data_IF_715549655554
#
_entry.id   IF_715549655554
#
_cell.length_a   1.000
_cell.length_b   1.000
_cell.length_c   1.000
_cell.angle_alpha   90.00
_cell.angle_beta   90.00
_cell.angle_gamma   90.00
#
_symmetry.space_group_name_H-M   'P 1'
#
loop_
_entity.id
_entity.type
_entity.pdbx_description
1 polymer ?
#
# COMPACT_ATOMS: atom_id res chain seq x y z
N UNK A 1 -38.86 3.91 19.59
CA UNK A 1 -37.46 3.17 19.00
C UNK A 1 -36.73 3.81 20.19
N UNK A 2 -35.57 3.56 20.54
CA UNK A 2 -34.71 3.92 21.25
C UNK A 2 -33.17 3.99 20.04
N UNK A 3 -33.08 5.75 19.72
CA UNK A 3 -32.17 5.96 18.67
C UNK A 3 -30.62 6.34 19.13
N UNK A 4 -29.57 6.04 18.57
CA UNK A 4 -28.36 6.51 19.15
C UNK A 4 -28.00 7.83 18.11
N UNK A 5 -27.06 8.59 18.55
CA UNK A 5 -26.79 10.24 17.91
C UNK A 5 -26.17 9.55 17.29
N UNK A 6 -25.76 10.38 15.77
CA UNK A 6 -24.32 10.35 15.01
C UNK A 6 -24.67 8.49 14.23
N UNK A 7 -23.65 8.80 13.52
CA UNK A 7 -23.68 7.53 12.30
C UNK A 7 -22.69 5.90 12.68
N UNK A 8 -21.99 6.26 14.00
CA UNK A 8 -20.85 5.39 14.15
C UNK A 8 -21.41 4.92 15.96
N UNK A 9 -22.17 5.64 16.70
CA UNK A 9 -22.57 5.47 18.03
C UNK A 9 -23.69 3.77 17.88
N UNK A 10 -23.55 3.13 18.58
CA UNK A 10 -24.44 1.80 18.92
C UNK A 10 -24.45 1.83 20.01
N UNK A 11 -24.98 0.63 20.57
CA UNK A 11 -25.00 -0.06 22.19
C UNK A 11 -24.83 -1.21 22.01
N UNK A 12 -24.25 -1.95 23.06
CA UNK A 12 -23.96 -3.61 23.16
C UNK A 12 -25.30 -3.81 24.51
N UNK A 13 -25.39 -5.25 24.45
CA UNK A 13 -26.34 -5.71 25.52
C UNK A 13 -25.43 -5.90 26.81
N UNK A 14 -26.40 -5.59 27.87
CA UNK A 14 -25.13 -5.69 29.40
C UNK A 14 -25.24 -7.12 29.41
N UNK A 15 -24.71 -7.74 30.93
CA UNK A 15 -24.87 -9.18 31.03
C UNK A 15 -26.38 -9.18 31.68
N UNK A 16 -27.01 -8.66 31.90
CA UNK A 16 -28.67 -8.86 32.47
C UNK A 16 -29.68 -8.82 31.23
N UNK A 17 -29.25 -8.68 30.10
CA UNK A 17 -29.68 -8.60 28.29
C UNK A 17 -30.40 -6.97 28.37
N UNK A 18 -29.80 -6.01 29.65
CA UNK A 18 -30.49 -4.96 28.88
C UNK A 18 -29.44 -4.72 28.01
N UNK A 19 -30.21 -3.41 27.12
CA UNK A 19 -29.20 -2.67 26.48
C UNK A 19 -28.63 -1.36 27.19
N UNK A 20 -27.36 -1.15 26.80
CA UNK A 20 -26.45 -0.48 27.45
C UNK A 20 -26.67 1.17 26.34
N UNK A 21 -25.88 1.93 27.60
CA UNK A 21 -25.92 3.56 26.70
C UNK A 21 -25.03 3.12 25.61
N UNK A 22 -25.51 4.35 24.71
CA UNK A 22 -24.95 4.88 23.04
C UNK A 22 -24.03 4.96 23.47
N UNK A 23 -22.37 4.53 22.91
CA UNK A 23 -20.90 4.91 22.84
C UNK A 23 -20.75 3.76 21.53
N UNK A 24 -19.39 4.03 21.31
CA UNK A 24 -18.46 3.21 20.11
C UNK A 24 -19.01 1.84 20.54
N UNK A 25 -18.62 0.99 19.06
CA UNK A 25 -18.96 -0.34 19.17
C UNK A 25 -17.57 -1.39 19.90
N UNK A 26 -17.49 -2.50 20.36
CA UNK A 26 -15.71 -2.89 20.18
C UNK A 26 -15.45 -2.96 18.96
N UNK A 27 -13.72 -3.57 18.85
CA UNK A 27 -13.17 -3.39 17.80
C UNK A 27 -14.02 -5.18 17.26
N UNK A 28 -14.34 -4.84 15.67
CA UNK A 28 -14.52 -5.82 15.07
C UNK A 28 -16.04 -5.84 14.95
N UNK A 29 -16.79 -5.16 15.32
CA UNK A 29 -18.66 -4.77 15.51
C UNK A 29 -18.57 -3.62 14.90
N UNK A 30 -19.81 -3.34 13.90
CA UNK A 30 -20.10 -2.26 13.50
C UNK A 30 -21.80 -2.20 13.97
N UNK A 31 -22.11 -1.07 14.73
CA UNK A 31 -23.54 -0.60 14.26
C UNK A 31 -24.22 -0.81 13.29
N UNK A 32 -25.59 -1.57 13.82
CA UNK A 32 -26.33 -2.50 12.85
C UNK A 32 -27.98 -0.58 12.30
N UNK A 33 -27.74 -0.03 11.07
CA UNK A 33 -28.27 1.03 11.16
C UNK A 33 -29.79 1.14 11.50
N UNK A 34 -30.48 -0.11 11.56
CA UNK A 34 -31.81 0.16 11.64
C UNK A 34 -32.43 0.08 13.52
N UNK A 35 -31.32 -0.88 13.75
CA UNK A 35 -31.54 -1.75 15.25
C UNK A 35 -30.87 -0.49 16.15
N UNK A 36 -29.70 0.08 15.70
CA UNK A 36 -28.66 1.08 16.48
C UNK A 36 -27.96 0.38 17.60
N UNK A 37 -28.07 -1.84 17.10
CA UNK A 37 -27.10 -2.20 17.90
C UNK A 37 -25.45 -2.97 17.46
N UNK A 38 -24.71 -2.53 18.14
CA UNK A 38 -23.14 -3.22 17.72
C UNK A 38 -23.72 -5.02 17.24
N UNK A 39 -23.45 -5.28 16.02
CA UNK A 39 -23.26 -6.55 15.54
C UNK A 39 -22.00 -6.84 15.00
N UNK A 40 -21.48 -7.85 15.25
CA UNK A 40 -20.17 -8.57 14.83
C UNK A 40 -20.06 -8.36 13.72
N UNK A 41 -18.80 -8.02 13.17
CA UNK A 41 -18.85 -7.97 11.57
C UNK A 41 -18.07 -9.18 11.19
N UNK A 42 -18.82 -10.09 9.68
CA UNK A 42 -18.70 -11.36 9.45
C UNK A 42 -18.37 -11.37 8.45
N UNK A 43 -18.39 -10.32 7.43
CA UNK A 43 -17.71 -10.34 6.02
C UNK A 43 -16.15 -10.85 6.02
N UNK A 44 -16.29 -11.02 4.56
CA UNK A 44 -14.76 -11.01 3.68
C UNK A 44 -14.60 -9.74 3.19
N UNK A 45 -13.02 -9.39 3.33
CA UNK A 45 -12.56 -8.45 2.54
C UNK A 45 -12.95 -8.64 0.90
N UNK A 46 -13.27 -7.85 0.25
CA UNK A 46 -13.68 -7.68 -1.13
C UNK A 46 -12.19 -7.75 -1.95
N UNK A 47 -12.54 -7.76 -3.40
CA UNK A 47 -11.58 -7.86 -4.24
C UNK A 47 -10.55 -6.51 -4.09
N UNK A 48 -11.09 -5.31 -3.86
CA UNK A 48 -10.36 -4.01 -3.47
C UNK A 48 -9.64 -3.65 -2.79
N UNK A 49 -10.36 -4.89 -1.63
CA UNK A 49 -9.50 -4.37 0.18
C UNK A 49 -8.32 -5.42 -0.01
N UNK A 50 -8.10 -6.27 -1.15
CA UNK A 50 -6.87 -7.04 -1.18
C UNK A 50 -5.80 -6.48 -1.75
N UNK A 51 -6.45 -5.58 -2.87
CA UNK A 51 -5.35 -4.74 -3.30
C UNK A 51 -5.10 -3.31 -2.80
N UNK A 52 -5.61 -3.15 -2.33
CA UNK A 52 -5.21 -2.08 -1.18
C UNK A 52 -4.38 -2.51 0.33
N UNK A 53 -4.65 -3.77 0.65
CA UNK A 53 -3.30 -4.14 1.29
C UNK A 53 -2.12 -4.95 0.82
N UNK A 54 -2.50 -5.14 -0.49
CA UNK A 54 -1.47 -5.66 -1.33
C UNK A 54 -0.72 -4.15 -1.88
N UNK A 55 -1.14 -3.25 -2.00
CA UNK A 55 -0.33 -2.07 -2.30
C UNK A 55 0.56 -1.38 -1.06
N UNK A 56 -0.24 -1.64 0.02
CA UNK A 56 0.89 -1.21 1.26
C UNK A 56 1.86 -2.44 1.38
N UNK A 57 2.07 -2.76 1.06
CA UNK A 57 2.96 -4.09 0.95
C UNK A 57 3.92 -4.00 0.21
N UNK A 58 3.43 -3.71 -1.31
CA UNK A 58 4.02 -3.16 -2.11
C UNK A 58 5.00 -1.85 -2.43
N UNK A 59 4.29 -0.89 -1.40
CA UNK A 59 4.96 0.46 -1.33
C UNK A 59 6.01 -0.17 -0.13
N UNK A 60 5.92 -0.20 0.64
CA UNK A 60 7.15 -0.86 1.91
C UNK A 60 8.16 -1.50 0.96
N UNK A 61 8.21 -2.36 -0.13
CA UNK A 61 8.99 -3.39 -0.50
C UNK A 61 9.69 -2.34 -1.51
N UNK A 62 9.02 -2.03 -2.29
CA UNK A 62 9.73 -0.51 -3.36
C UNK A 62 10.50 0.16 -2.36
N UNK A 63 9.95 1.04 -1.13
CA UNK A 63 10.85 1.76 -0.41
C UNK A 63 12.26 0.60 0.08
N UNK A 64 11.83 -0.16 0.70
CA UNK A 64 13.13 -1.13 0.63
C UNK A 64 14.14 -0.82 -0.06
N UNK A 65 13.57 -1.46 -1.25
CA UNK A 65 14.73 -1.76 -2.21
C UNK A 65 15.43 -0.42 -2.72
N UNK A 66 14.68 0.28 -3.03
CA UNK A 66 15.31 2.36 -2.88
C UNK A 66 16.19 2.70 -2.06
N UNK A 67 15.86 2.68 -0.86
CA UNK A 67 16.48 3.19 0.39
C UNK A 67 18.12 1.39 0.07
N UNK A 68 17.61 0.69 -0.15
CA UNK A 68 19.00 -0.34 -0.19
C UNK A 68 20.03 0.49 -1.47
N UNK A 69 19.28 0.91 -3.02
CA UNK A 69 20.04 1.23 -3.60
C UNK A 69 20.80 2.59 -3.05
N UNK A 70 19.82 3.61 -2.93
CA UNK A 70 20.16 4.89 -2.44
C UNK A 70 21.45 4.69 -1.30
N UNK A 71 21.67 3.43 -0.76
CA UNK A 71 22.58 3.55 0.56
C UNK A 71 23.82 2.93 -0.06
N UNK A 72 23.98 1.91 -1.40
CA UNK A 72 24.70 0.85 -1.79
C UNK A 72 25.25 2.06 -2.65
N UNK A 73 25.27 2.98 -3.48
CA UNK A 73 25.47 3.95 -4.41
C UNK A 73 26.20 3.26 -5.68
N UNK A 74 26.06 2.52 -6.03
CA UNK A 74 26.95 1.55 -6.98
C UNK A 74 26.07 1.19 -8.14
N UNK A 75 26.15 1.64 -9.26
CA UNK A 75 26.07 1.73 -10.70
C UNK A 75 25.38 0.08 -11.16
N UNK A 76 26.20 -0.91 -10.68
CA UNK A 76 26.82 -2.04 -11.15
C UNK A 76 25.36 -3.08 -10.08
N UNK A 77 24.81 -4.10 -10.35
CA UNK A 77 24.53 -5.42 -10.52
C UNK A 77 25.71 -6.11 -9.47
N UNK A 78 25.64 -6.24 -8.63
CA UNK A 78 26.75 -7.00 -7.63
C UNK A 78 25.83 -7.89 -6.88
N UNK A 79 26.28 -9.33 -6.52
CA UNK A 79 25.73 -10.67 -5.96
C UNK A 79 25.11 -9.98 -4.82
N UNK A 80 25.75 -9.29 -3.71
CA UNK A 80 25.61 -8.86 -2.51
C UNK A 80 24.57 -7.95 -2.63
N UNK A 81 24.05 -7.20 -3.16
CA UNK A 81 23.07 -6.13 -3.24
C UNK A 81 22.05 -6.89 -3.24
N UNK A 82 22.04 -7.63 -4.69
CA UNK A 82 20.99 -8.57 -4.93
C UNK A 82 20.09 -9.49 -3.21
N UNK A 83 21.52 -9.86 -2.65
CA UNK A 83 21.33 -10.65 -1.81
C UNK A 83 20.40 -9.61 -0.45
N UNK A 84 20.12 -8.79 -0.46
CA UNK A 84 19.99 -7.48 0.30
C UNK A 84 18.38 -6.94 -0.35
N UNK A 85 18.40 -7.28 -1.81
CA UNK A 85 16.52 -7.09 -2.57
C UNK A 85 16.27 -8.31 -1.98
N UNK A 86 16.83 -9.50 -1.92
CA UNK A 86 16.21 -10.69 -1.40
C UNK A 86 15.60 -11.14 -0.37
N UNK A 87 16.63 -10.67 0.53
CA UNK A 87 16.48 -10.30 2.27
C UNK A 87 15.21 -9.61 2.52
N UNK A 88 15.04 -8.43 1.77
CA UNK A 88 14.06 -7.55 2.08
C UNK A 88 12.74 -7.56 1.44
N UNK A 89 12.78 -8.67 0.29
CA UNK A 89 11.28 -9.70 -0.09
C UNK A 89 11.10 -10.29 1.05
N UNK A 90 11.87 -11.35 1.29
CA UNK A 90 11.42 -12.20 2.60
C UNK A 90 11.20 -11.72 3.53
N UNK A 91 11.80 -11.02 4.24
CA UNK A 91 11.11 -10.10 5.20
C UNK A 91 9.93 -9.54 5.26
N UNK A 92 9.59 -9.02 3.89
CA UNK A 92 8.11 -8.42 3.63
C UNK A 92 7.43 -9.63 3.48
N UNK A 93 7.60 -10.91 3.27
CA UNK A 93 6.42 -11.33 2.77
C UNK A 93 6.50 -12.60 4.08
N UNK A 94 7.10 -12.57 5.02
CA UNK A 94 7.08 -12.96 6.71
C UNK A 94 6.35 -12.00 7.36
N UNK A 95 6.49 -10.98 7.01
CA UNK A 95 5.75 -9.86 8.11
C UNK A 95 4.05 -10.19 7.69
N UNK A 96 4.06 -10.02 6.02
CA UNK A 96 2.65 -10.12 5.63
C UNK A 96 1.94 -11.37 5.88
N UNK A 97 2.74 -12.99 6.14
CA UNK A 97 2.12 -13.58 6.76
C UNK A 97 1.64 -13.70 8.37
N UNK A 98 2.52 -13.42 9.15
CA UNK A 98 2.15 -12.88 10.08
C UNK A 98 1.27 -12.27 10.71
N UNK A 99 1.19 -10.94 9.96
CA UNK A 99 0.12 -9.96 9.74
C UNK A 99 -1.49 -10.93 9.46
N UNK A 100 -1.30 -11.73 8.70
CA UNK A 100 -2.90 -12.39 8.39
C UNK A 100 -2.85 -13.35 9.60
N UNK A 101 -2.02 -14.31 10.14
CA UNK A 101 -2.12 -15.38 11.08
C UNK A 101 -2.48 -14.39 12.46
N UNK A 102 -1.95 -13.41 12.51
CA UNK A 102 -2.09 -12.70 14.19
C UNK A 102 -3.34 -11.68 13.80
N UNK A 103 -4.32 -11.16 12.76
CA UNK A 103 -5.79 -10.50 12.24
C UNK A 103 -6.53 -11.81 12.68
N UNK A 104 -7.59 -11.46 13.24
CA UNK A 104 -9.36 -12.25 13.32
C UNK A 104 -9.64 -12.63 11.89
N UNK A 105 -9.58 -14.23 12.31
CA UNK A 105 -9.66 -15.04 13.29
C UNK A 105 -7.71 -15.62 13.49
N UNK A 106 -7.41 -15.38 14.55
CA UNK A 106 -5.85 -15.51 14.97
C UNK A 106 -5.63 -17.13 14.74
N UNK A 107 -4.67 -17.29 13.60
CA UNK A 107 -4.22 -18.15 13.14
C UNK A 107 -4.47 -18.85 11.99
N UNK A 108 -5.65 -18.22 11.47
CA UNK A 108 -6.27 -18.68 9.78
C UNK A 108 -5.24 -17.50 9.31
N UNK A 109 -5.43 -18.04 7.79
CA UNK A 109 -5.21 -17.05 6.70
C UNK A 109 -6.50 -15.96 6.10
N UNK A 110 -7.42 -16.91 6.41
CA UNK A 110 -8.57 -15.66 6.31
C UNK A 110 -8.48 -14.89 7.48
N UNK A 111 -9.34 -13.64 6.37
CA UNK A 111 -9.56 -12.61 7.37
C UNK A 111 -11.21 -12.28 7.49
N UNK A 112 -11.42 -11.69 8.71
CA UNK A 112 -12.76 -11.36 8.98
C UNK A 112 -12.94 -9.48 8.82
N UNK A 113 -13.79 -8.79 8.41
CA UNK A 113 -13.79 -7.49 7.93
C UNK A 113 -15.45 -6.89 8.35
N UNK A 114 -15.50 -5.60 8.18
CA UNK A 114 -16.03 -4.86 8.00
C UNK A 114 -16.15 -3.98 7.09
N UNK A 115 -17.85 -4.24 6.18
CA UNK A 115 -17.78 -3.70 4.39
C UNK A 115 -18.02 -2.23 4.74
N UNK A 116 -16.51 -2.05 4.01
CA UNK A 116 -16.34 -0.11 3.96
C UNK A 116 -17.38 0.20 3.12
N UNK A 117 -18.25 1.58 3.49
CA UNK A 117 -19.35 2.19 2.81
C UNK A 117 -19.05 3.56 2.34
N UNK A 118 -18.53 4.39 2.91
CA UNK A 118 -17.82 5.96 2.70
C UNK A 118 -16.11 5.93 2.96
N UNK A 119 -15.84 7.13 2.96
CA UNK A 119 -14.82 7.76 3.37
C UNK A 119 -14.67 7.91 5.19
N UNK A 120 -15.99 8.66 5.63
CA UNK A 120 -16.33 8.77 6.78
C UNK A 120 -15.72 8.07 7.20
N UNK A 121 -15.85 6.36 7.10
CA UNK A 121 -15.62 4.91 7.92
C UNK A 121 -14.35 5.37 8.16
N UNK A 122 -13.32 6.05 8.08
CA UNK A 122 -11.87 5.96 7.95
C UNK A 122 -11.63 7.02 9.21
N UNK A 123 -12.78 7.98 9.40
CA UNK A 123 -12.06 9.13 10.09
C UNK A 123 -13.37 8.92 10.92
N UNK A 124 -13.87 8.39 11.90
CA UNK A 124 -15.22 8.03 12.80
C UNK A 124 -14.46 8.98 13.90
N UNK A 125 -13.57 9.62 14.13
CA UNK A 125 -13.20 10.28 15.13
C UNK A 125 -14.12 11.54 14.82
N UNK A 126 -14.03 12.14 14.13
CA UNK A 126 -14.44 13.23 13.39
C UNK A 126 -16.21 13.27 13.28
N UNK A 127 -16.76 12.34 13.47
CA UNK A 127 -17.86 12.11 13.19
C UNK A 127 -18.92 11.64 14.80
N UNK A 128 -18.01 12.46 15.47
CA UNK A 128 -18.68 11.91 17.09
C UNK A 128 -19.70 13.20 17.34
N UNK A 129 -21.14 12.57 17.58
CA UNK A 129 -21.93 13.51 18.11
C UNK A 129 -22.00 14.28 19.38
N UNK A 130 -22.87 15.53 18.94
CA UNK A 130 -23.17 16.41 20.34
C UNK A 130 -24.16 17.04 20.23
N UNK A 131 -25.08 15.90 20.89
CA UNK A 131 -26.93 15.98 21.16
C UNK A 131 -26.97 17.49 22.37
N UNK A 132 -27.73 18.10 21.84
CA UNK A 132 -28.13 19.54 22.46
C UNK A 132 -27.18 20.34 22.56
N UNK A 133 -25.34 20.13 22.15
CA UNK A 133 -24.28 21.06 22.07
C UNK A 133 -24.19 20.79 23.80
N UNK A 134 -24.11 20.10 24.53
CA UNK A 134 -23.82 19.77 26.03
C UNK A 134 -22.63 18.78 25.99
N UNK A 135 -22.89 17.71 25.60
CA UNK A 135 -21.53 17.11 25.57
C UNK A 135 -21.76 16.02 24.48
N UNK A 136 -19.89 15.94 24.57
CA UNK A 136 -19.41 14.89 23.17
C UNK A 136 -19.72 13.51 23.53
N UNK A 137 -20.20 12.62 22.89
CA UNK A 137 -20.72 11.13 22.63
C UNK A 137 -19.19 10.44 21.67
N UNK A 138 -18.37 9.98 22.57
CA UNK A 138 -17.69 9.14 21.86
C UNK A 138 -17.52 8.12 21.21
N UNK A 139 -17.91 7.99 20.06
CA UNK A 139 -18.41 6.84 19.16
C UNK A 139 -17.13 6.35 18.12
N UNK A 140 -15.55 6.85 18.51
CA UNK A 140 -14.67 6.83 17.54
C UNK A 140 -13.93 5.40 17.48
N UNK A 141 -14.45 4.26 16.68
CA UNK A 141 -13.94 2.87 16.29
C UNK A 141 -13.58 2.97 15.02
N UNK A 142 -13.25 1.49 15.00
CA UNK A 142 -12.22 1.23 13.73
C UNK A 142 -13.25 0.43 13.01
N UNK A 143 -14.08 1.21 12.15
CA UNK A 143 -15.17 0.91 11.51
C UNK A 143 -14.85 0.19 9.29
N UNK A 144 -14.16 0.55 9.33
CA UNK A 144 -13.07 -0.34 8.01
C UNK A 144 -12.05 -1.58 9.00
N UNK A 145 -12.77 -1.77 10.26
CA UNK A 145 -11.88 -3.57 10.62
C UNK A 145 -11.63 -4.53 9.83
N UNK A 146 -10.68 -4.88 9.15
CA UNK A 146 -9.35 -4.55 10.19
C UNK A 146 -8.21 -4.11 9.08
N UNK A 147 -8.64 -3.10 8.04
CA UNK A 147 -8.03 -2.71 7.10
C UNK A 147 -7.00 -1.60 7.55
N UNK A 148 -7.17 -0.97 8.45
CA UNK A 148 -6.71 0.57 9.27
C UNK A 148 -5.70 -0.55 10.02
N UNK A 149 -6.52 -1.24 11.18
CA UNK A 149 -5.12 -1.73 12.07
C UNK A 149 -4.06 -2.68 11.35
N UNK A 150 -4.36 -3.33 10.32
CA UNK A 150 -3.90 -4.70 9.53
C UNK A 150 -2.34 -4.26 9.26
N UNK A 151 -2.38 -2.74 8.58
CA UNK A 151 -1.34 -2.09 8.27
C UNK A 151 -0.14 -1.51 8.82
N UNK A 152 -0.86 -1.61 10.46
CA UNK A 152 0.54 -1.06 11.22
C UNK A 152 0.39 -2.35 11.80
N UNK A 153 -0.10 -3.18 11.71
CA UNK A 153 0.34 -4.88 12.38
C UNK A 153 1.66 -5.43 11.70
N UNK A 154 1.27 -4.84 10.24
CA UNK A 154 2.33 -5.61 8.91
C UNK A 154 3.63 -4.79 9.04
N UNK A 155 3.35 -3.15 9.57
CA UNK A 155 4.18 -2.50 9.33
C UNK A 155 5.58 -2.64 10.83
N UNK A 156 5.09 -2.85 11.89
CA UNK A 156 5.64 -3.44 13.24
C UNK A 156 6.19 -5.02 12.73
N UNK A 157 5.68 -5.94 12.38
CA UNK A 157 5.98 -7.30 11.56
C UNK A 157 7.46 -6.98 11.06
N UNK A 158 7.26 -5.72 9.52
CA UNK A 158 7.99 -5.70 8.99
C UNK A 158 9.76 -5.01 9.77
N UNK A 159 9.12 -4.00 11.00
CA UNK A 159 10.42 -3.22 11.64
C UNK A 159 10.95 -4.63 12.51
N UNK A 160 10.44 -4.81 12.92
CA UNK A 160 10.91 -6.21 13.63
C UNK A 160 11.67 -7.69 13.17
N UNK A 161 11.19 -7.80 11.68
CA UNK A 161 11.96 -8.98 11.14
C UNK A 161 13.22 -8.07 10.47
N UNK A 162 12.78 -6.92 9.85
CA UNK A 162 14.21 -5.96 9.19
C UNK A 162 15.42 -5.88 10.55
N UNK A 163 14.92 -5.39 12.28
CA UNK A 163 16.03 -5.59 13.10
C UNK A 163 16.36 -6.87 13.21
N UNK A 164 15.77 -7.59 12.79
CA UNK A 164 16.40 -9.41 13.34
C UNK A 164 16.86 -9.88 12.44
N UNK A 165 17.03 -9.37 11.04
CA UNK A 165 17.27 -10.36 10.38
C UNK A 165 18.55 -9.87 9.37
N UNK A 166 18.33 -8.41 9.11
CA UNK A 166 18.67 -7.56 7.88
C UNK A 166 20.17 -7.18 9.00
N UNK A 167 20.47 -6.91 10.33
CA UNK A 167 21.62 -7.11 10.47
C UNK A 167 22.77 -8.14 10.83
N UNK A 168 22.16 -9.18 10.29
CA UNK A 168 23.22 -10.64 10.38
C UNK A 168 23.39 -10.81 9.03
N UNK A 169 22.58 -10.66 7.67
CA UNK A 169 22.66 -10.81 6.42
C UNK A 169 23.92 -8.89 6.31
N UNK A 170 23.35 -8.02 6.68
CA UNK A 170 24.31 -7.31 6.61
C UNK A 170 25.91 -7.10 7.00
N UNK A 171 25.76 -7.88 8.19
CA UNK A 171 27.28 -8.16 8.42
C UNK A 171 28.05 -9.08 7.86
N UNK A 172 27.48 -10.43 7.11
CA UNK A 172 28.20 -11.08 6.47
C UNK A 172 28.60 -10.28 4.68
N UNK A 173 27.56 -9.12 4.34
CA UNK A 173 27.70 -9.42 2.85
C UNK A 173 27.96 -8.10 2.84
N UNK A 174 28.31 -7.44 3.82
CA UNK A 174 28.08 -5.70 3.81
C UNK A 174 28.73 -4.88 4.72
N UNK A 175 29.91 -5.27 5.60
CA UNK A 175 30.35 -4.96 6.98
C UNK A 175 30.84 -3.58 6.99
N UNK A 176 31.09 -2.80 5.91
CA UNK A 176 31.22 -1.52 6.14
C UNK A 176 29.57 -0.59 5.93
N UNK A 177 28.74 -0.54 5.40
CA UNK A 177 27.77 0.29 4.82
C UNK A 177 26.31 -0.18 5.60
N UNK A 178 25.95 -1.43 6.04
CA UNK A 178 25.33 -2.16 6.57
C UNK A 178 24.43 -1.35 7.24
N UNK A 179 25.04 -0.52 8.06
CA UNK A 179 23.89 0.50 9.17
C UNK A 179 23.14 1.42 8.44
N UNK A 180 23.24 2.07 7.24
CA UNK A 180 22.58 3.24 6.81
C UNK A 180 21.21 2.77 5.97
N UNK A 181 21.51 1.19 5.39
CA UNK A 181 20.16 0.97 5.44
C UNK A 181 19.23 0.32 6.42
N UNK A 182 19.54 -0.23 7.26
CA UNK A 182 18.87 -0.35 8.30
C UNK A 182 18.35 1.47 9.22
N UNK A 183 18.80 2.31 9.05
CA UNK A 183 18.44 3.67 9.75
C UNK A 183 17.46 4.26 8.99
N UNK A 184 17.71 3.51 7.68
CA UNK A 184 16.59 4.17 6.92
C UNK A 184 15.43 3.74 6.76
N UNK A 185 15.20 2.26 7.20
CA UNK A 185 14.16 1.52 7.33
C UNK A 185 13.38 1.92 8.50
N UNK A 186 14.31 2.21 9.84
CA UNK A 186 13.61 2.66 10.90
C UNK A 186 13.23 4.04 11.21
N UNK A 187 13.24 4.80 10.44
CA UNK A 187 12.98 6.28 9.62
C UNK A 187 11.76 6.03 8.93
N UNK A 188 11.87 5.24 7.53
CA UNK A 188 10.11 5.22 6.53
C UNK A 188 9.48 4.46 7.28
N UNK A 189 9.67 3.83 7.50
CA UNK A 189 8.43 3.03 8.49
C UNK A 189 7.28 3.58 9.21
N UNK A 190 7.88 4.26 10.35
CA UNK A 190 7.06 4.76 11.49
C UNK A 190 6.59 5.92 10.25
N UNK A 191 7.12 6.78 9.59
CA UNK A 191 6.51 7.67 8.40
C UNK A 191 5.49 7.28 7.84
N UNK A 192 5.45 6.27 7.44
CA UNK A 192 4.55 5.11 6.58
C UNK A 192 3.14 5.01 7.44
N UNK A 193 3.44 5.06 8.82
CA UNK A 193 2.45 4.42 9.65
C UNK A 193 1.95 5.94 10.19
N UNK A 194 2.53 6.72 10.34
CA UNK A 194 1.96 8.40 10.12
C UNK A 194 0.92 8.44 9.08
N UNK A 195 1.38 7.87 7.95
CA UNK A 195 0.81 8.85 6.67
C UNK A 195 -0.65 7.68 7.17
N UNK A 196 -0.46 6.60 6.84
CA UNK A 196 -1.51 5.54 7.14
C UNK A 196 -2.68 6.41 8.08
N UNK A 197 -2.15 6.70 9.32
CA UNK A 197 -2.77 7.13 10.15
C UNK A 197 -3.77 8.38 10.04
N UNK A 198 -3.15 9.18 9.59
CA UNK A 198 -3.76 10.48 9.02
C UNK A 198 -4.25 10.86 7.51
N UNK A 199 -4.12 9.74 6.52
CA UNK A 199 -4.23 9.80 5.07
C UNK A 199 -5.05 8.61 5.13
N UNK A 200 -5.01 7.50 5.48
CA UNK A 200 -5.24 5.81 5.33
C UNK A 200 -6.63 6.12 4.37
N UNK A 201 -7.72 6.30 4.62
CA UNK A 201 -8.83 6.52 4.18
C UNK A 201 -8.62 7.03 2.55
N UNK A 202 -8.39 8.41 2.24
CA UNK A 202 -7.62 9.34 1.07
C UNK A 202 -6.62 8.00 0.10
N UNK A 203 -5.79 7.48 0.87
CA UNK A 203 -5.08 6.62 0.11
C UNK A 203 -5.52 5.25 0.12
N UNK A 204 -6.89 4.90 0.17
CA UNK A 204 -7.31 3.92 -0.19
C UNK A 204 -8.43 3.73 -1.27
N UNK A 205 -9.09 4.93 -1.27
CA UNK A 205 -9.74 5.23 -2.43
C UNK A 205 -8.82 6.16 -4.07
N UNK A 206 -7.64 6.31 -3.60
CA UNK A 206 -6.68 6.78 -4.14
C UNK A 206 -5.13 6.00 -5.14
N UNK A 207 -5.02 4.80 -4.42
CA UNK A 207 -3.94 3.79 -4.49
C UNK A 207 -3.98 3.77 -5.97
N UNK A 208 -5.35 3.39 -6.57
CA UNK A 208 -5.11 2.68 -7.96
C UNK A 208 -4.83 3.57 -9.03
N UNK A 209 -5.20 5.17 -8.63
CA UNK A 209 -4.71 6.35 -9.35
C UNK A 209 -3.77 6.51 -9.36
N UNK A 210 -2.77 6.34 -7.96
CA UNK A 210 -1.17 6.74 -7.87
C UNK A 210 -0.68 6.13 -8.50
N UNK A 211 -1.12 4.81 -8.81
CA UNK A 211 -0.03 3.78 -9.22
C UNK A 211 0.44 3.72 -10.15
N UNK A 212 -1.16 4.19 -11.21
CA UNK A 212 -0.85 4.37 -12.30
C UNK A 212 -0.15 5.95 -12.60
N UNK A 213 -0.31 6.94 -12.38
CA UNK A 213 0.72 7.86 -12.44
C UNK A 213 2.01 7.75 -12.27
N UNK A 214 2.50 7.14 -11.04
CA UNK A 214 3.50 7.14 -10.32
C UNK A 214 4.29 6.21 -11.71
N UNK A 215 3.47 5.16 -12.02
CA UNK A 215 4.35 4.30 -12.76
C UNK A 215 4.61 4.82 -13.87
N UNK A 216 3.48 5.85 -14.53
CA UNK A 216 4.18 6.35 -16.01
C UNK A 216 5.01 7.02 -15.88
N UNK A 217 5.49 8.22 -14.61
CA UNK A 217 5.99 9.06 -14.26
C UNK A 217 7.59 8.30 -14.40
N UNK A 218 7.64 7.18 -13.39
CA UNK A 218 8.91 6.56 -13.17
C UNK A 218 9.68 5.51 -14.65
N UNK A 219 8.47 5.41 -15.37
CA UNK A 219 8.69 4.72 -16.78
C UNK A 219 9.22 5.86 -17.47
N UNK A 220 9.02 7.17 -17.50
CA UNK A 220 9.26 7.86 -18.29
C UNK A 220 10.94 8.90 -17.63
N UNK A 221 10.89 9.37 -16.40
CA UNK A 221 12.55 9.03 -15.61
C UNK A 221 13.26 8.46 -15.99
N UNK A 222 12.80 7.12 -16.04
CA UNK A 222 14.02 5.65 -16.17
C UNK A 222 14.40 5.63 -17.88
N UNK A 223 13.50 6.34 -18.60
CA UNK A 223 14.04 6.55 -20.06
C UNK A 223 15.05 7.63 -19.90
N UNK A 224 14.33 8.87 -19.76
CA UNK A 224 15.22 10.26 -19.50
C UNK A 224 16.50 10.41 -18.79
N UNK A 225 16.70 9.63 -18.30
CA UNK A 225 18.19 9.30 -17.91
C UNK A 225 19.31 8.48 -18.84
N UNK A 226 18.53 7.75 -19.80
CA UNK A 226 19.56 7.33 -20.98
C UNK A 226 20.34 8.22 -21.43
N UNK A 227 21.64 8.31 -21.69
CA UNK A 227 22.25 9.01 -22.37
C UNK A 227 22.18 9.31 -24.13
N UNK A 228 22.12 8.90 -24.69
CA UNK A 228 20.85 8.52 -26.13
C UNK A 228 19.28 8.09 -26.07
N UNK A 229 19.02 9.35 -26.70
CA UNK A 229 17.81 9.83 -27.00
C UNK A 229 16.99 9.26 -28.13
N UNK A 230 17.80 9.10 -28.60
CA UNK A 230 17.49 8.63 -30.05
C UNK A 230 16.67 7.34 -29.78
N UNK A 231 15.81 6.90 -30.90
CA UNK A 231 14.76 6.12 -30.66
C UNK A 231 15.06 4.16 -30.96
N UNK A 232 16.41 4.02 -31.92
CA UNK A 232 16.61 2.85 -31.87
C UNK A 232 17.66 2.77 -31.13
N UNK A 233 18.74 3.16 -30.39
CA UNK A 233 19.63 3.36 -29.89
C UNK A 233 18.32 2.65 -27.77
N UNK A 234 17.36 3.28 -28.01
CA UNK A 234 16.79 3.06 -26.21
C UNK A 234 15.92 1.82 -26.68
N UNK A 235 15.51 1.46 -27.80
CA UNK A 235 14.80 0.19 -28.08
C UNK A 235 15.88 -0.88 -27.58
N UNK A 236 16.96 -0.60 -28.16
CA UNK A 236 17.88 -1.82 -27.76
C UNK A 236 18.96 -1.95 -26.76
N UNK A 237 18.69 -1.11 -26.21
CA UNK A 237 19.54 -1.04 -24.85
C UNK A 237 18.45 -0.84 -23.54
N UNK A 238 17.19 -1.09 -24.08
CA UNK A 238 15.88 -1.89 -23.19
C UNK A 238 15.74 -3.08 -23.34
N UNK A 239 16.29 -3.60 -24.55
CA UNK A 239 15.85 -5.29 -24.61
C UNK A 239 17.07 -6.11 -24.43
N UNK A 240 18.51 -5.46 -24.66
CA UNK A 240 19.72 -5.88 -24.17
C UNK A 240 20.23 -6.14 -23.19
N UNK A 241 20.04 -4.48 -22.28
CA UNK A 241 20.19 -4.76 -21.20
C UNK A 241 19.63 -5.21 -19.81
N UNK A 242 19.70 -6.09 -19.11
CA UNK A 242 18.98 -7.25 -18.29
C UNK A 242 18.52 -6.10 -17.30
N UNK A 243 19.31 -5.08 -16.99
CA UNK A 243 18.55 -4.08 -15.74
C UNK A 243 17.45 -3.49 -16.04
N UNK A 244 17.13 -2.83 -17.45
CA UNK A 244 16.51 -2.00 -18.30
C UNK A 244 14.86 -3.21 -18.63
N UNK A 245 15.67 -4.47 -18.67
CA UNK A 245 14.66 -5.26 -19.16
C UNK A 245 13.68 -5.28 -17.56
N UNK A 246 14.54 -5.69 -16.61
CA UNK A 246 14.06 -5.92 -14.72
C UNK A 246 13.04 -5.02 -14.81
N UNK A 247 13.69 -3.59 -14.85
CA UNK A 247 13.18 -2.50 -14.59
C UNK A 247 11.60 -2.39 -15.46
N UNK A 248 11.79 -1.83 -16.40
CA UNK A 248 10.83 -2.21 -17.43
C UNK A 248 9.75 -2.89 -16.92
N UNK A 249 9.92 -4.30 -16.74
CA UNK A 249 9.08 -5.67 -16.44
C UNK A 249 8.34 -5.25 -15.03
N UNK A 250 9.16 -4.47 -14.22
CA UNK A 250 8.49 -3.64 -12.97
C UNK A 250 7.52 -2.73 -13.10
N UNK A 251 7.88 -1.71 -13.97
CA UNK A 251 6.93 -0.71 -14.33
C UNK A 251 5.91 -1.09 -14.60
N UNK A 252 6.26 -2.31 -15.82
CA UNK A 252 4.57 -2.65 -16.72
C UNK A 252 3.81 -3.37 -15.52
N UNK A 253 4.33 -3.86 -14.69
CA UNK A 253 3.85 -5.13 -13.27
C UNK A 253 2.94 -4.15 -12.40
N UNK A 254 3.24 -2.91 -12.33
CA UNK A 254 2.90 -1.82 -11.31
C UNK A 254 1.76 -1.18 -12.10
N UNK A 255 1.76 -0.82 -13.54
CA UNK A 255 1.04 -0.20 -14.09
C UNK A 255 -0.29 -1.53 -14.44
N UNK A 256 -0.26 -2.50 -14.74
CA UNK A 256 -0.92 -3.25 -14.61
C UNK A 256 -1.55 -3.41 -13.54
N UNK A 257 -0.96 -3.40 -12.47
CA UNK A 257 -1.57 -3.48 -10.73
C UNK A 257 -2.46 -2.44 -11.02
N UNK A 258 -2.38 -1.23 -11.34
CA UNK A 258 -3.01 -0.02 -10.98
C UNK A 258 -4.66 -0.51 -11.68
N UNK A 259 -4.04 -0.63 -13.23
CA UNK A 259 -5.54 -1.15 -14.35
C UNK A 259 -6.59 -1.99 -13.56
N UNK A 260 -5.89 -2.59 -12.76
CA UNK A 260 -6.55 -4.11 -12.36
C UNK A 260 -7.50 -3.49 -11.04
N UNK A 261 -6.43 -2.73 -10.44
CA UNK A 261 -7.34 -1.89 -9.30
C UNK A 261 -8.39 -1.30 -9.24
N UNK A 262 -8.74 -0.11 -10.51
CA UNK A 262 -9.52 0.66 -11.02
C UNK A 262 -10.80 -0.08 -11.67
N UNK A 263 -10.37 -1.55 -12.21
CA UNK A 263 -11.17 -1.72 -12.97
C UNK A 263 -12.27 -3.08 -12.14
N UNK A 264 -11.56 -3.07 -11.11
CA UNK A 264 -12.02 -4.36 -10.17
C UNK A 264 -11.81 -5.85 -10.68
N UNK A 265 -11.79 -6.16 -12.54
CA UNK A 265 -11.83 -6.88 -13.63
C UNK A 265 -13.68 -6.54 -13.32
N UNK A 266 -14.09 -6.28 -12.98
CA UNK A 266 -16.09 -6.39 -13.34
C UNK A 266 -16.37 -6.65 -14.64
N UNK A 267 -15.70 -6.30 -15.71
CA UNK A 267 -15.68 -7.06 -17.08
C UNK A 267 -14.36 -7.34 -17.37
N UNK A 268 -14.24 -9.00 -17.41
CA UNK A 268 -13.02 -9.26 -17.50
C UNK A 268 -12.59 -8.98 -19.34
N UNK A 269 -13.68 -9.29 -20.03
CA UNK A 269 -13.08 -9.51 -21.52
C UNK A 269 -12.95 -7.47 -22.08
N UNK A 270 -13.69 -7.08 -21.39
CA UNK A 270 -12.96 -5.02 -21.92
C UNK A 270 -11.58 -5.10 -21.19
N UNK A 271 -11.91 -5.53 -19.51
CA UNK A 271 -10.64 -4.56 -18.93
C UNK A 271 -9.15 -6.27 -19.10
N UNK A 272 -9.78 -7.42 -19.45
CA UNK A 272 -8.56 -7.71 -20.03
C UNK A 272 -7.95 -6.83 -21.37
N UNK A 273 -8.54 -6.52 -22.06
CA UNK A 273 -7.65 -5.22 -23.37
C UNK A 273 -7.61 -4.39 -23.28
N UNK A 274 -7.98 -3.44 -21.59
CA UNK A 274 -6.64 -2.75 -20.96
C UNK A 274 -5.65 -3.31 -20.62
N UNK A 275 -5.45 -4.34 -20.85
CA UNK A 275 -4.23 -4.54 -19.65
C UNK A 275 -2.93 -4.75 -21.20
N UNK A 276 -3.56 -4.86 -22.82
CA UNK A 276 -3.18 -4.43 -23.78
C UNK A 276 -2.46 -3.31 -23.69
N UNK A 277 -2.90 -2.56 -22.89
CA UNK A 277 -2.23 -0.83 -22.87
C UNK A 277 -0.71 -0.56 -21.94
N UNK A 278 -0.71 -1.57 -21.19
CA UNK A 278 0.05 -1.47 -20.21
C UNK A 278 1.79 -1.15 -20.62
N UNK A 279 1.92 -1.63 -21.46
CA UNK A 279 3.51 -1.11 -22.53
C UNK A 279 3.02 0.07 -23.77
N UNK A 280 2.05 0.28 -23.30
CA UNK A 280 1.58 2.17 -24.07
C UNK A 280 2.42 3.31 -23.35
N UNK A 281 2.94 3.45 -22.42
CA UNK A 281 3.81 4.82 -21.17
C UNK A 281 5.39 4.40 -21.99
N UNK A 282 5.78 3.37 -21.94
CA UNK A 282 7.13 2.84 -22.83
C UNK A 282 7.19 3.06 -24.08
N UNK A 283 5.73 2.83 -24.97
CA UNK A 283 6.13 2.99 -26.25
C UNK A 283 6.00 4.37 -26.65
N UNK A 284 4.89 5.03 -26.00
CA UNK A 284 4.89 6.79 -26.20
C UNK A 284 5.79 7.16 -25.90
N UNK A 285 6.64 7.21 -24.68
CA UNK A 285 7.91 7.58 -24.60
C UNK A 285 8.87 7.40 -25.84
N UNK A 286 9.09 6.52 -25.80
CA UNK A 286 10.18 6.13 -27.22
C UNK A 286 9.91 6.80 -28.03
N UNK A 287 8.88 6.60 -28.68
CA UNK A 287 8.55 7.04 -30.04
C UNK A 287 8.13 8.51 -30.12
N UNK A 288 8.51 9.43 -28.77
CA UNK A 288 8.57 10.93 -28.53
C UNK A 288 9.53 11.03 -28.37
N UNK A 289 10.83 10.49 -28.05
CA UNK A 289 12.08 10.60 -27.33
C UNK A 289 12.88 11.91 -28.53
N UNK A 290 11.98 11.46 -29.86
CA UNK A 290 13.25 12.84 -30.79
C UNK A 290 12.41 14.44 -30.65
N UNK A 291 11.37 14.45 -30.26
CA UNK A 291 10.07 15.66 -30.05
C UNK A 291 11.13 16.32 -28.67
N UNK A 292 11.33 15.30 -27.73
CA UNK A 292 11.53 16.35 -26.26
C UNK A 292 12.95 16.22 -25.71
N UNK A 293 13.87 15.75 -26.71
CA UNK A 293 15.45 15.86 -26.47
C UNK A 293 15.97 17.10 -26.41
N UNK A 294 16.39 17.58 -25.19
CA UNK A 294 16.73 19.16 -24.66
C UNK A 294 17.48 19.00 -25.23
N UNK A 295 18.86 18.31 -25.94
CA UNK A 295 20.14 19.10 -26.53
C UNK A 295 19.76 20.09 -28.24
N UNK A 296 18.37 19.43 -28.34
CA UNK A 296 17.90 20.73 -29.71
C UNK A 296 17.75 21.88 -29.60
N UNK A 297 17.29 22.34 -28.25
CA UNK A 297 17.01 23.45 -27.67
C UNK A 297 18.48 24.72 -27.27
N UNK A 298 19.29 23.79 -26.95
CA UNK A 298 20.55 24.74 -26.46
C UNK A 298 21.24 24.62 -28.05
N UNK A 299 21.06 23.83 -28.91
CA UNK A 299 21.71 24.43 -30.28
C UNK A 299 21.38 25.34 -31.30
N UNK A 300 20.84 26.25 -30.54
CA UNK A 300 19.92 27.61 -31.33
C UNK A 300 19.85 28.74 -30.71
#
# INVERSE_FOLDING_TARGET
MITCPGWYCGRTYLENNTLGECGACPRGYRRNDTTYICEPCNDNPLFYDWLYLGFMVLLALVLHWFFIDLVVMRRNFNKQVLILHCSALVEIIFASIFTLLSTDPIGSLNVRSCRIRSLSDWYTLLHNPRPNYDKVIHCTQEAVYPLHTMVFIFFAYALMLMLLVRPWICKKCLPRQSKMSIYAAMYFLPILALLQALIGGLLYYSFPYLIVILSVISCAAHFAVQLDQTMLPLIITTVVDLRNVIILIGHWCLHAYGIVAITQLTNPTLHALLILLVPLPALFYIFTARFTDPSKFLSS
#
